data_IF_147718797803
#
_entry.id   IF_147718797803
#
_cell.length_a   1.000
_cell.length_b   1.000
_cell.length_c   1.000
_cell.angle_alpha   90.00
_cell.angle_beta   90.00
_cell.angle_gamma   90.00
#
_symmetry.space_group_name_H-M   'P 1'
#
loop_
_entity.id
_entity.type
_entity.pdbx_description
1 polymer ?
#
# COMPACT_ATOMS: atom_id res chain seq x y z
N UNK A 1 41.99 -26.17 -20.87
CA UNK A 1 42.39 -25.93 -19.17
C UNK A 1 43.29 -24.91 -18.44
N UNK A 2 43.42 -24.60 -17.33
CA UNK A 2 43.91 -23.50 -16.27
C UNK A 2 43.45 -22.37 -16.87
N UNK A 3 43.10 -21.49 -15.67
CA UNK A 3 42.95 -21.47 -14.04
C UNK A 3 42.73 -20.09 -13.64
N UNK A 4 41.78 -20.05 -12.65
CA UNK A 4 42.54 -19.01 -11.33
C UNK A 4 40.99 -17.64 -11.48
N UNK A 5 40.25 -17.69 -11.11
CA UNK A 5 40.01 -16.89 -9.70
C UNK A 5 40.51 -14.93 -9.41
N UNK A 6 39.46 -14.40 -9.27
CA UNK A 6 39.46 -13.40 -8.79
C UNK A 6 40.54 -12.26 -8.52
N UNK A 7 40.15 -11.28 -9.28
CA UNK A 7 40.73 -9.77 -9.15
C UNK A 7 40.19 -8.67 -9.86
N UNK A 8 39.31 -7.91 -8.47
CA UNK A 8 39.35 -6.54 -8.33
C UNK A 8 37.88 -5.96 -8.73
N UNK A 9 36.97 -5.73 -7.74
CA UNK A 9 36.24 -4.80 -7.77
C UNK A 9 36.97 -3.08 -7.38
N UNK A 10 36.43 -2.05 -8.00
CA UNK A 10 34.88 -1.46 -7.94
C UNK A 10 34.54 -0.77 -9.27
N UNK A 11 33.53 -0.82 -9.33
CA UNK A 11 33.12 1.21 -10.31
C UNK A 11 31.90 0.92 -9.79
N UNK A 12 31.99 1.98 -9.06
CA UNK A 12 30.13 2.87 -8.80
C UNK A 12 29.36 3.34 -9.98
N UNK A 13 28.38 2.76 -10.40
CA UNK A 13 27.78 3.83 -11.68
C UNK A 13 26.37 3.45 -10.23
N UNK A 14 25.75 4.49 -9.47
CA UNK A 14 25.87 5.65 -10.68
C UNK A 14 24.57 5.61 -11.60
N UNK A 15 23.17 4.77 -10.48
CA UNK A 15 21.74 5.07 -11.29
C UNK A 15 20.99 5.19 -10.16
N UNK A 16 21.29 6.93 -9.85
CA UNK A 16 20.31 7.59 -9.37
C UNK A 16 18.57 7.58 -10.65
N UNK A 17 17.84 6.34 -10.17
CA UNK A 17 16.49 6.77 -10.79
C UNK A 17 15.66 7.41 -9.99
N UNK A 18 15.93 9.09 -10.20
CA UNK A 18 14.90 9.55 -10.21
C UNK A 18 13.83 9.42 -10.77
N UNK A 19 12.73 8.90 -10.23
CA UNK A 19 11.74 8.36 -10.66
C UNK A 19 10.93 9.94 -10.61
N UNK A 20 10.80 10.25 -10.86
CA UNK A 20 9.79 11.60 -11.61
C UNK A 20 8.58 10.90 -11.98
N UNK A 21 8.09 10.45 -11.55
CA UNK A 21 6.28 10.12 -11.85
C UNK A 21 5.41 11.54 -11.28
N UNK A 22 5.30 12.13 -12.30
CA UNK A 22 4.49 13.27 -12.71
C UNK A 22 2.95 12.46 -12.25
N UNK A 23 2.37 12.84 -11.42
CA UNK A 23 0.83 13.12 -11.84
C UNK A 23 -0.05 12.12 -12.81
N UNK A 24 -0.16 11.04 -12.82
CA UNK A 24 -0.99 10.56 -13.84
C UNK A 24 -1.65 9.68 -12.69
N UNK A 25 -3.34 9.77 -12.71
CA UNK A 25 -3.98 8.74 -11.93
C UNK A 25 -3.68 7.39 -12.15
N UNK A 26 -2.35 6.72 -12.33
CA UNK A 26 -2.42 5.23 -12.18
C UNK A 26 -2.84 4.48 -11.07
N UNK A 27 -4.14 4.53 -10.49
CA UNK A 27 -4.41 3.71 -8.94
C UNK A 27 -3.77 2.22 -9.06
N UNK A 28 -2.87 2.39 -8.26
CA UNK A 28 -2.64 1.02 -8.38
C UNK A 28 -3.21 -0.06 -7.50
N UNK A 29 -3.50 -1.29 -7.66
CA UNK A 29 -4.74 -2.10 -8.00
C UNK A 29 -3.28 -3.32 -6.98
N UNK A 30 -3.97 -3.62 -5.39
CA UNK A 30 -3.96 -5.30 -5.25
C UNK A 30 -4.74 -6.40 -5.30
N UNK A 31 -4.55 -7.16 -5.27
CA UNK A 31 -5.55 -8.60 -5.50
C UNK A 31 -5.08 -9.64 -4.25
N UNK A 32 -6.34 -9.27 -3.04
CA UNK A 32 -6.34 -10.04 -2.03
C UNK A 32 -7.24 -11.57 -2.43
N UNK A 33 -6.06 -12.65 -2.44
CA UNK A 33 -6.58 -13.71 -3.29
C UNK A 33 -7.44 -14.77 -1.85
N UNK A 34 -7.06 -14.54 -0.69
CA UNK A 34 -7.88 -14.82 0.88
C UNK A 34 -9.39 -14.14 0.60
N UNK A 35 -9.66 -12.88 0.67
CA UNK A 35 -11.10 -12.48 0.06
C UNK A 35 -11.21 -11.98 -1.07
N UNK A 36 -10.51 -12.77 -2.54
CA UNK A 36 -11.27 -12.39 -3.95
C UNK A 36 -11.45 -11.12 -4.34
N UNK A 37 -10.79 -10.16 -3.57
CA UNK A 37 -11.35 -8.79 -4.26
C UNK A 37 -10.16 -7.86 -4.23
N UNK A 38 -10.19 -6.63 -5.20
CA UNK A 38 -9.12 -5.91 -5.47
C UNK A 38 -8.99 -4.43 -4.56
N UNK A 39 -7.88 -4.54 -4.04
CA UNK A 39 -8.39 -3.31 -3.15
C UNK A 39 -7.19 -2.17 -4.47
N UNK A 40 -7.93 -0.86 -3.92
CA UNK A 40 -6.81 0.34 -4.52
C UNK A 40 -6.40 1.09 -3.66
N UNK A 41 -4.65 1.04 -3.94
CA UNK A 41 -3.90 2.04 -3.61
C UNK A 41 -4.10 3.28 -3.93
N UNK A 42 -4.94 3.86 -2.69
CA UNK A 42 -5.20 5.23 -2.75
C UNK A 42 -4.83 6.00 -1.35
N UNK A 43 -4.51 7.23 -1.61
CA UNK A 43 -4.49 8.00 -0.18
C UNK A 43 -5.03 7.53 1.28
N UNK A 44 -5.81 6.96 0.98
CA UNK A 44 -6.65 6.65 2.62
C UNK A 44 -6.00 5.38 2.89
N UNK A 45 -5.96 4.16 1.83
CA UNK A 45 -4.94 2.70 1.81
C UNK A 45 -3.59 3.39 2.41
N UNK A 46 -2.81 4.02 2.20
CA UNK A 46 -1.38 4.58 2.71
C UNK A 46 -1.68 4.95 4.04
N UNK A 47 -2.91 5.98 4.46
CA UNK A 47 -2.73 6.31 5.72
C UNK A 47 -2.94 4.85 6.63
N UNK A 48 -4.28 3.96 6.18
CA UNK A 48 -4.67 3.32 7.06
C UNK A 48 -3.22 1.79 6.85
N UNK A 49 -2.67 1.59 6.29
CA UNK A 49 -1.29 1.14 6.29
C UNK A 49 -0.12 1.46 7.36
N UNK A 50 0.00 3.08 7.15
CA UNK A 50 1.04 3.10 8.04
C UNK A 50 0.27 3.19 9.96
N UNK A 51 -0.85 3.17 9.76
CA UNK A 51 -1.39 2.76 11.11
C UNK A 51 -1.17 1.52 11.42
N UNK A 52 -1.33 0.79 10.76
CA UNK A 52 -1.45 -0.58 10.43
C UNK A 52 0.31 -0.88 11.30
N UNK A 53 0.80 -0.53 10.18
CA UNK A 53 2.87 0.10 10.80
C UNK A 53 2.86 0.24 12.35
N UNK A 54 2.67 1.01 12.77
CA UNK A 54 2.69 1.59 13.96
C UNK A 54 1.87 1.07 14.88
N UNK A 55 0.58 0.39 14.73
CA UNK A 55 0.55 -0.81 16.15
C UNK A 55 0.73 -2.21 16.17
N UNK A 56 1.06 -2.67 14.77
CA UNK A 56 1.80 -4.31 14.84
C UNK A 56 3.32 -4.21 14.48
N UNK A 57 3.97 -2.89 14.21
CA UNK A 57 5.82 -2.73 14.02
C UNK A 57 6.20 -1.70 14.33
N UNK A 58 5.34 -1.17 15.56
CA UNK A 58 6.24 -0.03 15.99
C UNK A 58 7.54 0.10 16.42
N UNK A 59 8.35 -0.95 16.57
CA UNK A 59 9.60 -1.14 16.96
C UNK A 59 10.29 -1.11 15.61
N UNK A 60 9.92 -1.50 14.69
CA UNK A 60 10.64 -2.35 13.40
C UNK A 60 10.80 -0.47 12.63
N UNK A 61 11.60 -0.47 11.20
CA UNK A 61 11.72 0.58 10.37
C UNK A 61 9.93 0.26 9.76
N UNK A 62 10.16 1.51 9.10
CA UNK A 62 8.64 1.84 8.28
C UNK A 62 9.27 0.98 7.14
N UNK A 63 8.59 0.07 7.13
CA UNK A 63 8.87 -0.84 5.28
C UNK A 63 7.49 0.02 4.48
N UNK A 64 7.74 0.06 2.64
CA UNK A 64 6.83 0.24 2.02
C UNK A 64 6.07 -0.92 1.41
N UNK A 65 4.59 -1.08 1.81
CA UNK A 65 3.86 -2.11 1.54
C UNK A 65 4.26 -2.79 0.42
N UNK A 66 4.72 -2.59 -1.04
CA UNK A 66 5.11 -2.93 -2.15
C UNK A 66 6.52 -3.42 -1.71
N UNK A 67 7.32 -3.48 -0.69
CA UNK A 67 8.21 -4.22 -0.61
C UNK A 67 8.30 -5.38 0.36
N UNK A 68 7.08 -5.72 1.05
CA UNK A 68 6.36 -6.63 1.61
C UNK A 68 6.46 -7.91 0.83
N UNK A 69 6.83 -9.33 1.56
CA UNK A 69 6.85 -10.32 1.38
C UNK A 69 5.04 -10.72 1.13
N UNK A 70 4.80 -11.59 0.51
CA UNK A 70 3.27 -12.13 0.18
C UNK A 70 2.59 -11.89 2.08
N UNK A 71 3.49 -12.94 2.82
CA UNK A 71 2.70 -13.33 3.79
C UNK A 71 2.47 -11.94 4.65
N UNK A 72 3.15 -10.71 4.66
CA UNK A 72 2.77 -9.27 5.41
C UNK A 72 1.77 -9.04 4.67
N UNK A 73 2.10 -8.77 3.19
CA UNK A 73 0.90 -8.40 2.71
C UNK A 73 -0.52 -8.97 2.94
N UNK A 74 -0.59 -9.85 3.20
CA UNK A 74 -1.70 -11.01 3.62
C UNK A 74 -2.14 -10.32 5.10
N UNK A 75 -1.25 -10.49 6.00
CA UNK A 75 -1.71 -9.81 6.96
C UNK A 75 -2.04 -8.63 7.16
N UNK A 76 -1.96 -7.27 6.09
CA UNK A 76 -2.12 -6.34 6.36
C UNK A 76 -3.74 -6.36 5.54
N UNK A 77 -4.43 -7.55 4.47
CA UNK A 77 -5.84 -7.11 4.36
C UNK A 77 -6.33 -8.03 5.27
N UNK A 78 -6.34 -8.73 6.06
CA UNK A 78 -6.46 -9.38 7.11
C UNK A 78 -7.43 -8.73 8.00
N UNK A 79 -6.27 -7.62 8.40
CA UNK A 79 -6.01 -6.43 9.17
C UNK A 79 -7.48 -5.26 8.37
N UNK A 80 -6.83 -5.18 7.54
CA UNK A 80 -8.48 -3.77 6.70
C UNK A 80 -9.41 -4.77 6.88
N UNK A 81 -9.92 -5.60 6.74
CA UNK A 81 -11.13 -6.53 6.59
C UNK A 81 -11.72 -6.15 8.19
N UNK A 82 -10.72 -6.27 9.29
CA UNK A 82 -11.30 -6.22 10.15
C UNK A 82 -11.72 -4.37 11.02
N UNK A 83 -11.20 -3.71 10.18
CA UNK A 83 -11.70 -2.36 10.26
C UNK A 83 -11.81 -1.36 9.39
N UNK A 84 -13.01 -1.35 9.29
CA UNK A 84 -13.91 -0.94 8.16
C UNK A 84 -13.92 1.27 8.76
N UNK A 85 -13.54 1.67 7.93
CA UNK A 85 -13.24 3.13 8.15
C UNK A 85 -14.46 3.62 8.36
N UNK A 86 -15.27 4.27 9.37
CA UNK A 86 -16.33 4.90 9.80
C UNK A 86 -16.72 6.71 9.12
N UNK A 87 -16.08 6.54 7.73
CA UNK A 87 -16.57 7.40 7.14
C UNK A 87 -17.65 7.81 5.68
N UNK A 88 -17.89 6.38 5.79
CA UNK A 88 -18.99 6.42 4.63
C UNK A 88 -20.45 6.62 5.31
N UNK A 89 -20.88 6.97 6.38
CA UNK A 89 -22.11 7.52 6.93
C UNK A 89 -22.06 8.66 6.64
N UNK A 90 -21.89 9.66 5.94
CA UNK A 90 -22.10 11.05 6.22
C UNK A 90 -22.97 11.43 5.17
N UNK A 91 -23.20 10.93 4.06
CA UNK A 91 -23.56 11.29 2.75
C UNK A 91 -24.74 10.77 2.44
N UNK A 92 -25.51 9.39 3.49
CA UNK A 92 -26.84 9.51 3.54
C UNK A 92 -28.11 10.21 4.01
N UNK A 93 -27.62 11.04 4.88
CA UNK A 93 -28.43 11.85 5.05
C UNK A 93 -29.11 13.28 4.71
N UNK A 94 -28.80 13.34 3.47
CA UNK A 94 -28.93 14.47 2.35
C UNK A 94 -30.40 13.98 1.54
N UNK A 95 -30.42 13.38 1.01
CA UNK A 95 -31.37 12.68 0.57
C UNK A 95 -32.90 12.96 1.17
N UNK A 96 -32.72 12.53 2.31
CA UNK A 96 -34.19 12.08 3.15
C UNK A 96 -34.76 14.00 3.30
N UNK A 97 -34.07 14.65 3.20
CA UNK A 97 -34.81 16.22 3.98
C UNK A 97 -35.68 16.76 2.24
N UNK A 98 -35.63 16.50 1.26
CA UNK A 98 -35.68 16.78 -0.40
C UNK A 98 -37.22 16.18 -0.60
N UNK A 99 -37.32 15.12 0.18
CA UNK A 99 -38.92 14.32 -0.18
C UNK A 99 -40.40 14.90 1.09
N UNK A 100 -39.67 15.21 2.18
CA UNK A 100 -40.74 16.43 2.46
C UNK A 100 -40.83 17.68 2.64
N UNK A 101 -40.52 17.86 1.15
CA UNK A 101 -41.09 19.33 0.98
C UNK A 101 -42.23 19.69 -0.52
N UNK A 102 -42.56 18.26 -0.54
CA UNK A 102 -43.47 17.96 -1.70
C UNK A 102 -44.84 17.95 -1.24
#
# INVERSE_FOLDING_TARGET
>A
MKRMLNYMAPLILGFTFAAALAATGCAVRYYDADHRDYHRWDGDEDRAYRDYWNDRHAREEYREYARLNAEQQRDYWNWRHNRPDRDRDRDKDRDDRDRDRR
#
